data_IF_435324648229
#
_entry.id   IF_435324648229
#
_cell.length_a   1.000
_cell.length_b   1.000
_cell.length_c   1.000
_cell.angle_alpha   90.00
_cell.angle_beta   90.00
_cell.angle_gamma   90.00
#
_symmetry.space_group_name_H-M   'P 1'
#
loop_
_entity.id
_entity.type
_entity.pdbx_description
1 polymer ?
#
# COMPACT_ATOMS: atom_id res chain seq x y z
N UNK A 1 -3.76 -18.75 9.67
CA UNK A 1 -2.67 -19.35 8.51
C UNK A 1 -2.94 -17.95 7.21
N UNK A 2 -2.64 -17.05 7.07
CA UNK A 2 -3.29 -15.64 6.37
C UNK A 2 -2.17 -16.42 5.06
N UNK A 3 -3.69 -16.75 4.64
CA UNK A 3 -3.45 -16.67 2.62
C UNK A 3 -3.86 -15.80 2.13
N UNK A 4 -2.81 -14.94 1.55
CA UNK A 4 -2.97 -13.72 0.85
C UNK A 4 -3.15 -14.23 -0.41
N UNK A 5 -3.61 -14.32 -1.13
CA UNK A 5 -4.73 -14.62 -2.02
C UNK A 5 -4.11 -13.93 -3.66
N UNK A 6 -3.59 -12.99 -3.36
CA UNK A 6 -2.83 -11.92 -3.89
C UNK A 6 -1.16 -11.93 -4.10
N UNK A 7 -0.95 -12.35 -3.39
CA UNK A 7 0.62 -12.58 -3.45
C UNK A 7 0.85 -14.63 -3.58
N UNK A 8 2.57 -14.63 -3.73
CA UNK A 8 2.68 -16.31 -3.73
C UNK A 8 3.98 -16.02 -2.64
N UNK A 9 3.91 -15.48 -1.61
CA UNK A 9 4.73 -15.44 -0.32
C UNK A 9 4.36 -16.86 0.14
N UNK A 10 5.76 -17.10 0.48
CA UNK A 10 5.55 -18.51 1.63
C UNK A 10 5.20 -18.42 2.97
N UNK A 11 4.26 -18.61 3.59
CA UNK A 11 4.12 -19.06 4.67
C UNK A 11 4.85 -19.77 5.71
N UNK A 12 5.58 -19.23 6.43
CA UNK A 12 6.19 -19.82 7.18
C UNK A 12 7.05 -19.50 8.87
N UNK A 13 8.11 -20.19 9.37
CA UNK A 13 8.32 -19.38 10.43
C UNK A 13 9.46 -18.57 9.96
N UNK A 14 8.91 -17.04 10.45
CA UNK A 14 10.23 -15.91 9.69
C UNK A 14 11.37 -16.42 10.54
N UNK A 15 12.42 -15.88 10.11
CA UNK A 15 13.65 -15.79 10.29
C UNK A 15 13.69 -15.12 11.46
N UNK A 16 14.89 -14.71 12.71
CA UNK A 16 14.68 -13.39 13.55
C UNK A 16 14.85 -12.33 12.41
N UNK A 17 14.36 -11.21 13.62
CA UNK A 17 14.37 -10.26 12.60
C UNK A 17 16.10 -9.41 12.56
N UNK A 18 16.58 -8.92 11.88
CA UNK A 18 17.81 -8.52 11.15
C UNK A 18 17.76 -7.20 12.04
N UNK A 19 18.80 -6.76 13.03
CA UNK A 19 19.00 -5.45 13.60
C UNK A 19 19.35 -4.71 12.82
N UNK A 20 20.20 -4.64 11.47
CA UNK A 20 21.02 -4.35 10.55
C UNK A 20 20.51 -3.93 9.43
N UNK A 21 19.25 -4.54 9.36
CA UNK A 21 18.13 -4.35 8.09
C UNK A 21 18.05 -2.89 7.85
N UNK A 22 17.82 -2.22 9.01
CA UNK A 22 17.56 -0.46 8.69
C UNK A 22 18.56 -0.01 7.72
N UNK A 23 19.80 -0.25 8.76
CA UNK A 23 20.80 0.23 8.08
C UNK A 23 21.19 -0.20 6.47
N UNK A 24 21.33 -0.93 5.97
CA UNK A 24 21.56 -1.84 4.89
C UNK A 24 20.51 -1.79 3.54
N UNK A 25 19.28 -1.29 4.32
CA UNK A 25 17.85 -0.72 3.79
C UNK A 25 18.84 0.64 2.86
N UNK A 26 18.92 1.66 4.30
CA UNK A 26 19.60 3.28 3.74
C UNK A 26 21.12 3.00 2.82
N UNK A 27 21.76 2.49 3.48
CA UNK A 27 23.19 2.48 2.61
C UNK A 27 22.37 2.24 1.39
N UNK A 28 21.92 1.20 0.52
CA UNK A 28 21.04 0.68 -0.66
C UNK A 28 21.01 2.10 -1.16
N UNK A 29 19.86 2.61 -0.98
CA UNK A 29 19.32 3.64 -0.91
C UNK A 29 20.38 4.78 -1.76
N UNK A 30 21.23 4.35 -1.10
CA UNK A 30 22.59 5.97 -1.06
C UNK A 30 23.29 5.12 -2.02
N UNK A 31 23.50 4.18 -2.20
CA UNK A 31 24.30 3.76 -3.40
C UNK A 31 24.05 3.55 -4.58
N UNK A 32 22.17 3.46 -4.81
CA UNK A 32 21.83 3.44 -5.75
C UNK A 32 21.26 5.06 -6.46
N UNK A 33 21.37 6.11 -5.42
CA UNK A 33 21.48 7.81 -5.43
C UNK A 33 20.15 7.48 -6.13
N UNK A 34 18.75 6.55 -5.59
CA UNK A 34 17.71 7.35 -5.70
C UNK A 34 17.27 8.43 -4.82
N UNK A 35 16.34 9.12 -5.72
CA UNK A 35 15.22 10.62 -5.76
C UNK A 35 14.06 10.31 -4.49
N UNK A 36 13.47 9.04 -4.78
CA UNK A 36 12.68 8.59 -4.08
C UNK A 36 12.45 6.90 -4.10
N UNK A 37 12.30 6.55 -2.91
CA UNK A 37 12.71 4.71 -2.60
C UNK A 37 10.94 4.98 -1.49
N UNK A 38 10.41 3.62 -2.87
CA UNK A 38 9.59 3.06 -2.34
C UNK A 38 9.74 1.71 -1.62
N UNK A 39 9.35 1.46 -0.09
CA UNK A 39 9.81 0.63 0.73
C UNK A 39 8.31 -0.26 0.58
N UNK A 40 8.48 -1.57 1.21
CA UNK A 40 7.33 -2.55 1.51
C UNK A 40 8.45 -3.95 2.02
N UNK A 41 7.41 -4.33 3.20
CA UNK A 41 7.95 -5.71 3.83
C UNK A 41 6.58 -6.60 3.39
N UNK A 42 7.13 -8.22 4.26
CA UNK A 42 6.27 -8.88 4.79
C UNK A 42 5.85 -8.99 6.39
N UNK A 43 4.63 -9.09 5.81
CA UNK A 43 4.12 -8.97 7.23
C UNK A 43 4.66 -10.00 8.45
N UNK A 44 5.05 -9.37 9.66
CA UNK A 44 5.47 -10.34 11.33
C UNK A 44 4.18 -10.08 12.01
N UNK A 45 3.44 -10.97 11.83
CA UNK A 45 2.47 -11.14 12.68
C UNK A 45 3.16 -11.96 13.76
N UNK A 46 3.75 -12.42 14.23
CA UNK A 46 5.05 -13.13 14.91
C UNK A 46 6.00 -12.39 15.81
N UNK A 47 5.66 -11.20 15.47
CA UNK A 47 5.86 -9.76 16.49
C UNK A 47 4.70 -9.54 17.78
N UNK A 48 5.66 -9.09 18.73
CA UNK A 48 4.47 -8.62 19.89
C UNK A 48 3.69 -7.09 19.26
N UNK A 49 5.00 -5.92 18.14
CA UNK A 49 4.90 -5.10 17.75
C UNK A 49 3.92 -4.82 16.34
N UNK A 50 4.03 -6.18 15.74
CA UNK A 50 3.84 -6.94 14.07
C UNK A 50 4.60 -5.95 13.15
N UNK A 51 6.00 -5.72 13.89
CA UNK A 51 6.73 -5.14 13.32
C UNK A 51 7.49 -3.38 13.22
N UNK A 52 5.91 -2.77 13.80
CA UNK A 52 6.19 -1.52 13.50
C UNK A 52 7.65 -0.49 14.37
N UNK A 53 7.84 -0.95 15.06
CA UNK A 53 9.05 -0.30 15.30
C UNK A 53 10.42 -0.63 14.38
N UNK A 54 10.63 -1.74 13.80
CA UNK A 54 11.21 -2.03 12.50
C UNK A 54 10.90 -1.14 11.74
N UNK A 55 9.77 -0.60 11.57
CA UNK A 55 9.22 0.03 9.83
C UNK A 55 9.89 1.72 10.49
N UNK A 56 9.38 1.71 11.89
CA UNK A 56 9.88 3.34 11.88
C UNK A 56 11.42 3.52 12.01
N UNK A 57 12.13 2.52 12.84
CA UNK A 57 13.80 2.46 12.79
C UNK A 57 14.29 2.68 11.02
N UNK A 58 13.74 1.68 10.05
CA UNK A 58 14.06 2.07 9.13
C UNK A 58 13.83 3.37 7.92
N UNK A 59 13.15 3.90 8.16
CA UNK A 59 12.24 5.15 8.20
C UNK A 59 13.30 6.43 8.72
N UNK A 60 13.79 5.98 9.99
CA UNK A 60 14.52 7.25 10.33
C UNK A 60 16.21 7.06 9.57
N UNK A 61 16.26 5.87 9.44
CA UNK A 61 17.53 5.31 9.15
C UNK A 61 17.67 5.52 7.96
N UNK A 62 16.42 5.97 6.60
CA UNK A 62 16.61 5.90 5.66
C UNK A 62 16.77 7.46 5.52
N UNK A 63 15.93 8.08 6.34
CA UNK A 63 15.99 10.03 6.08
C UNK A 63 17.42 10.35 7.28
N UNK A 64 18.45 9.43 8.18
CA UNK A 64 20.15 10.11 8.33
C UNK A 64 20.68 10.06 7.34
N UNK A 65 20.69 8.90 6.63
CA UNK A 65 21.49 8.54 5.29
C UNK A 65 21.57 9.63 4.09
N UNK A 66 20.16 9.34 3.63
CA UNK A 66 19.81 10.52 2.99
C UNK A 66 18.70 11.40 2.92
N UNK A 67 19.17 12.23 3.28
CA UNK A 67 17.88 13.43 4.01
C UNK A 67 17.23 13.89 2.59
N UNK A 68 17.87 14.03 1.20
CA UNK A 68 17.17 14.59 -0.05
C UNK A 68 16.14 13.44 -0.74
N UNK A 69 16.21 12.31 -0.38
CA UNK A 69 15.57 11.14 -0.82
C UNK A 69 14.37 10.90 -0.20
N UNK A 70 13.01 10.93 -1.01
CA UNK A 70 11.59 11.09 -0.43
C UNK A 70 11.29 9.22 -0.18
N UNK A 71 10.99 9.37 0.62
CA UNK A 71 10.03 7.80 1.06
C UNK A 71 8.61 7.73 1.07
N UNK A 72 8.52 6.39 0.33
CA UNK A 72 7.09 6.42 0.46
C UNK A 72 6.82 4.44 1.45
N UNK A 73 6.30 4.28 2.17
CA UNK A 73 6.53 3.14 2.85
C UNK A 73 4.67 2.39 2.58
N UNK A 74 4.78 1.42 1.98
CA UNK A 74 4.10 0.35 1.97
C UNK A 74 3.54 -0.71 3.42
N UNK A 75 2.82 -0.30 4.23
CA UNK A 75 2.60 -0.84 5.17
C UNK A 75 1.24 -1.73 5.18
N UNK A 76 1.43 -3.21 6.18
CA UNK A 76 0.19 -3.43 6.95
C UNK A 76 -0.50 -2.79 7.71
N UNK A 77 -1.87 -3.47 7.90
CA UNK A 77 -3.05 -3.01 8.62
C UNK A 77 -2.61 -2.60 9.88
N UNK A 78 -1.52 -3.26 10.54
CA UNK A 78 -1.58 -3.55 12.23
C UNK A 78 -2.58 -4.02 13.17
N UNK A 79 -3.53 -5.56 12.44
CA UNK A 79 -4.63 -5.07 13.03
C UNK A 79 -5.58 -4.34 13.44
N UNK A 80 -5.41 -2.92 13.23
CA UNK A 80 -5.99 -1.87 13.16
C UNK A 80 -5.24 -1.49 14.99
N UNK A 81 -4.39 -1.59 15.18
CA UNK A 81 -3.46 -0.71 16.45
C UNK A 81 -3.08 0.23 16.25
N UNK A 82 -3.45 0.96 16.49
CA UNK A 82 -3.49 2.40 16.22
C UNK A 82 -2.34 3.41 16.70
N UNK A 83 -1.71 2.29 17.62
CA UNK A 83 -0.47 2.95 18.75
C UNK A 83 0.54 2.43 17.26
N UNK A 84 0.73 1.38 17.23
CA UNK A 84 1.31 0.78 16.01
C UNK A 84 1.36 1.85 14.90
N UNK A 85 0.53 1.67 13.86
CA UNK A 85 0.14 2.74 12.98
C UNK A 85 1.19 4.17 13.27
N UNK A 86 0.95 4.62 14.32
CA UNK A 86 1.13 6.02 14.94
C UNK A 86 2.65 6.21 15.17
N UNK A 87 3.83 5.10 15.88
CA UNK A 87 4.78 4.78 15.40
C UNK A 87 5.78 4.71 13.88
N UNK A 88 4.98 4.26 13.28
CA UNK A 88 5.50 4.62 11.61
C UNK A 88 5.11 6.12 11.42
N UNK A 89 4.18 6.70 11.28
CA UNK A 89 3.50 8.05 11.40
C UNK A 89 4.47 8.90 12.12
N UNK A 90 4.97 8.54 13.31
CA UNK A 90 6.00 9.72 13.96
C UNK A 90 7.44 9.81 13.20
N UNK A 91 7.78 8.52 12.82
CA UNK A 91 9.33 8.56 11.92
C UNK A 91 8.77 9.32 10.56
N UNK A 92 8.01 10.27 10.21
CA UNK A 92 7.19 10.88 9.27
C UNK A 92 7.73 10.70 8.00
N UNK A 93 7.38 9.54 7.65
CA UNK A 93 7.74 9.30 5.68
C UNK A 93 6.88 10.51 5.23
N UNK A 94 7.50 10.42 3.68
CA UNK A 94 7.04 11.55 2.97
C UNK A 94 5.49 11.07 2.39
N UNK A 95 5.17 9.49 2.31
CA UNK A 95 4.29 9.25 1.66
C UNK A 95 3.98 7.69 2.40
N UNK A 96 2.67 7.40 2.68
CA UNK A 96 2.45 6.14 3.71
C UNK A 96 1.29 5.64 2.71
N UNK A 97 1.13 4.32 2.29
CA UNK A 97 0.02 3.65 1.38
C UNK A 97 0.35 2.37 2.16
N UNK A 98 -1.33 2.79 2.55
CA UNK A 98 -1.99 0.85 2.99
C UNK A 98 -2.96 0.87 1.60
N UNK A 99 -2.55 -0.34 1.25
CA UNK A 99 -3.41 -0.87 0.22
C UNK A 99 -5.50 -1.89 0.43
N UNK A 100 -6.28 -1.28 0.08
CA UNK A 100 -7.62 -1.93 -0.02
C UNK A 100 -7.58 -3.26 -0.76
N UNK A 101 -6.87 -3.51 -1.40
CA UNK A 101 -6.48 -4.54 -2.32
C UNK A 101 -7.86 -5.00 -3.65
N UNK A 102 -9.05 -4.71 -3.23
CA UNK A 102 -10.37 -4.80 -4.02
C UNK A 102 -11.33 -4.42 -3.20
N UNK A 103 -12.57 -4.42 -3.79
CA UNK A 103 -14.13 -4.00 -3.73
C UNK A 103 -14.63 -4.57 -2.30
N UNK A 104 -15.35 -4.14 -1.42
CA UNK A 104 -16.07 -4.28 -0.11
C UNK A 104 -16.40 -5.91 -0.08
N UNK A 105 -17.08 -6.09 -1.33
CA UNK A 105 -17.64 -7.62 -1.43
C UNK A 105 -16.92 -8.76 -1.52
N UNK A 106 -15.76 -8.75 -2.03
CA UNK A 106 -14.70 -9.22 -2.32
C UNK A 106 -13.42 -9.19 -1.73
N UNK A 107 -13.16 -8.36 -0.81
CA UNK A 107 -12.17 -8.46 0.34
C UNK A 107 -12.46 -9.54 1.07
N UNK A 108 -13.41 -9.69 1.77
CA UNK A 108 -13.35 -11.27 2.54
C UNK A 108 -12.91 -12.88 1.94
N UNK A 109 -13.06 -12.57 0.70
CA UNK A 109 -12.43 -13.96 -0.73
C UNK A 109 -11.13 -13.61 -0.51
N UNK A 110 -10.36 -13.02 -0.71
CA UNK A 110 -9.36 -12.46 -1.51
C UNK A 110 -8.00 -11.86 -0.05
N UNK A 111 -9.01 -11.15 1.13
CA UNK A 111 -8.04 -11.13 1.90
C UNK A 111 -8.45 -11.46 3.68
N UNK A 112 -8.30 -12.79 3.35
CA UNK A 112 -8.82 -13.37 4.74
C UNK A 112 -8.92 -12.95 6.70
N UNK A 113 -7.68 -12.09 6.40
CA UNK A 113 -6.96 -11.96 7.74
C UNK A 113 -7.43 -10.23 8.02
N UNK A 114 -8.03 -9.48 6.90
CA UNK A 114 -7.47 -8.12 6.62
C UNK A 114 -9.03 -7.51 6.47
N UNK A 115 -9.19 -6.72 7.49
CA UNK A 115 -10.91 -5.86 7.05
C UNK A 115 -11.13 -4.70 6.45
N UNK A 116 -11.72 -4.58 5.68
CA UNK A 116 -12.42 -3.25 4.59
C UNK A 116 -12.05 -2.11 5.39
N UNK A 117 -13.00 -2.31 6.59
CA UNK A 117 -13.32 -1.07 7.27
C UNK A 117 -11.84 -0.52 8.37
N UNK A 118 -11.19 -1.48 8.89
CA UNK A 118 -9.75 -1.15 9.24
C UNK A 118 -9.04 -0.83 8.06
N UNK A 119 -8.91 -0.94 7.07
CA UNK A 119 -8.34 -0.61 6.39
C UNK A 119 -8.78 0.55 6.02
N UNK A 120 -9.78 1.61 5.87
CA UNK A 120 -9.72 2.85 5.80
C UNK A 120 -9.58 3.22 7.48
N UNK A 121 -10.08 3.06 8.14
CA UNK A 121 -9.16 3.44 9.68
C UNK A 121 -7.53 3.72 9.99
N UNK A 122 -6.76 2.90 8.88
CA UNK A 122 -5.51 3.27 8.80
C UNK A 122 -5.11 4.33 7.51
N UNK A 123 -5.93 4.35 6.62
CA UNK A 123 -5.73 5.66 6.01
C UNK A 123 -6.41 7.02 6.22
N UNK A 124 -7.26 6.33 7.09
CA UNK A 124 -7.71 7.80 8.14
C UNK A 124 -6.65 8.63 8.89
N UNK A 125 -6.03 7.54 9.95
CA UNK A 125 -5.33 8.09 11.07
C UNK A 125 -3.98 8.42 9.64
N UNK A 126 -3.15 8.21 8.77
CA UNK A 126 -2.42 8.56 8.19
C UNK A 126 -2.35 9.94 7.80
N UNK A 127 -4.37 10.19 7.15
CA UNK A 127 -4.36 11.48 6.40
C UNK A 127 -4.69 12.69 7.71
N UNK A 128 -5.24 12.53 8.79
CA UNK A 128 -5.25 13.00 9.91
C UNK A 128 -4.37 13.91 10.81
N UNK A 129 -2.98 13.06 10.56
CA UNK A 129 -1.26 13.31 10.95
C UNK A 129 -1.16 14.21 9.49
N UNK A 130 -1.63 14.59 8.75
CA UNK A 130 -0.40 15.23 7.74
C UNK A 130 -0.16 14.93 6.94
N UNK A 131 0.18 13.08 7.07
CA UNK A 131 1.17 12.55 6.04
C UNK A 131 0.03 12.28 4.60
N UNK A 132 0.89 12.02 3.58
CA UNK A 132 -0.04 12.16 2.20
C UNK A 132 -0.36 10.33 2.17
N UNK A 133 -1.85 10.11 2.25
CA UNK A 133 -2.38 8.76 2.25
C UNK A 133 -2.29 8.03 0.66
N UNK A 134 -1.81 7.09 0.41
CA UNK A 134 -1.79 6.42 -0.52
C UNK A 134 -2.51 5.39 -0.57
N UNK A 135 -3.73 4.82 -1.49
CA UNK A 135 -4.00 3.74 -1.37
C UNK A 135 -4.03 2.59 -2.67
N UNK A 136 -4.32 1.52 -2.80
CA UNK A 136 -4.45 0.65 -4.70
C UNK A 136 -5.24 -0.24 -4.14
N UNK A 137 -6.19 -1.23 -5.25
CA UNK A 137 -6.97 -1.80 -5.48
C UNK A 137 -5.84 -2.64 -6.98
N UNK A 138 -6.53 -4.22 -6.69
CA UNK A 138 -6.66 -5.00 -7.77
C UNK A 138 -7.93 -4.93 -8.51
N UNK A 139 -7.97 -4.77 -9.70
CA UNK A 139 -9.36 -5.45 -10.68
C UNK A 139 -9.25 -6.28 -11.44
N UNK A 140 -10.53 -7.24 -12.07
CA UNK A 140 -10.41 -8.62 -12.52
C UNK A 140 -10.48 -9.08 -11.93
N UNK A 141 -11.44 -9.22 -10.79
CA UNK A 141 -11.60 -10.24 -9.01
C UNK A 141 -13.25 -10.52 -9.42
N UNK A 142 -14.14 -9.66 -10.21
CA UNK A 142 -15.38 -10.00 -10.46
C UNK A 142 -15.95 -8.68 -10.08
N UNK A 143 -15.19 -7.29 -9.76
CA UNK A 143 -15.99 -6.39 -9.20
C UNK A 143 -16.86 -5.80 -10.10
N UNK A 144 -17.96 -4.90 -9.66
CA UNK A 144 -18.24 -3.86 -10.80
C UNK A 144 -17.96 -2.60 -11.30
N UNK A 145 -17.64 -2.04 -12.14
CA UNK A 145 -17.35 -0.17 -12.16
C UNK A 145 -18.09 0.58 -10.69
N UNK A 146 -18.83 0.06 -10.18
CA UNK A 146 -19.61 0.81 -9.46
C UNK A 146 -19.23 0.91 -7.92
N UNK A 147 -18.75 -0.68 -7.84
CA UNK A 147 -18.27 -1.30 -6.96
C UNK A 147 -16.51 -0.66 -6.37
N UNK A 148 -15.91 0.03 -7.58
CA UNK A 148 -14.80 0.30 -7.93
C UNK A 148 -14.82 1.94 -7.26
N UNK A 149 -15.82 2.85 -7.90
CA UNK A 149 -16.51 3.96 -7.72
C UNK A 149 -16.58 4.10 -6.29
N UNK A 150 -17.39 3.11 -6.06
CA UNK A 150 -17.50 3.43 -4.07
C UNK A 150 -16.09 3.06 -3.38
N UNK A 151 -15.16 2.05 -3.55
CA UNK A 151 -13.76 2.33 -3.18
C UNK A 151 -13.22 3.74 -3.32
N UNK A 152 -13.20 4.48 -4.60
CA UNK A 152 -12.68 5.79 -4.46
C UNK A 152 -13.41 6.60 -3.53
N UNK A 153 -14.46 6.44 -3.51
CA UNK A 153 -15.26 7.54 -3.24
C UNK A 153 -14.93 7.07 -1.45
N UNK A 154 -15.43 5.89 -0.79
CA UNK A 154 -14.25 5.39 0.43
C UNK A 154 -13.11 6.04 0.98
N UNK A 155 -12.34 5.52 -0.30
CA UNK A 155 -10.63 6.34 0.23
C UNK A 155 -10.75 8.00 0.19
N UNK A 156 -11.29 8.64 -0.39
CA UNK A 156 -11.68 9.88 -0.27
C UNK A 156 -12.13 10.44 0.61
N UNK A 157 -13.22 9.48 1.05
CA UNK A 157 -13.77 10.57 3.03
C UNK A 157 -13.16 10.10 3.58
N UNK A 158 -11.90 9.49 3.67
CA UNK A 158 -10.88 8.88 4.49
C UNK A 158 -9.58 9.75 4.34
N UNK A 159 -9.76 10.70 3.29
CA UNK A 159 -8.52 11.42 2.95
C UNK A 159 -7.61 10.77 2.49
N UNK A 160 -7.46 9.86 1.54
CA UNK A 160 -6.72 9.22 0.48
C UNK A 160 -6.67 10.14 -0.64
N UNK A 161 -5.25 10.52 -0.83
CA UNK A 161 -5.06 11.93 -2.06
C UNK A 161 -4.68 10.87 -3.34
N UNK A 162 -4.01 9.72 -3.03
CA UNK A 162 -3.32 8.72 -4.09
C UNK A 162 -3.90 7.67 -4.59
N UNK A 163 -4.28 7.29 -5.54
CA UNK A 163 -4.96 5.94 -6.13
C UNK A 163 -4.16 4.88 -7.10
N UNK A 164 -3.44 3.68 -6.82
CA UNK A 164 -3.08 2.94 -7.88
C UNK A 164 -4.23 1.78 -8.03
N UNK A 165 -4.64 1.43 -9.58
CA UNK A 165 -5.46 0.28 -10.23
C UNK A 165 -4.70 -0.24 -11.34
N UNK A 166 -4.48 -2.02 -10.79
CA UNK A 166 -3.91 -2.52 -11.29
C UNK A 166 -4.64 -3.97 -11.71
N UNK A 167 -4.13 -4.51 -12.78
CA UNK A 167 -4.83 -6.01 -13.24
C UNK A 167 -4.57 -6.89 -12.12
N UNK A 168 -5.76 -7.52 -11.58
CA UNK A 168 -5.17 -9.08 -10.80
C UNK A 168 -4.59 -10.26 -11.80
N UNK A 169 -3.58 -10.82 -11.07
CA UNK A 169 -2.90 -11.83 -11.74
C UNK A 169 -3.09 -13.08 -10.77
N UNK A 170 -3.28 -14.29 -11.27
CA UNK A 170 -3.13 -15.07 -10.13
C UNK A 170 -1.99 -15.68 -10.25
N UNK A 171 -1.49 -15.74 -8.92
CA UNK A 171 -0.08 -16.66 -8.71
C UNK A 171 0.05 -17.84 -9.02
N UNK A 172 -0.95 -18.90 -8.84
CA UNK A 172 -1.17 -20.01 -8.97
C UNK A 172 -2.71 -20.19 -8.94
N UNK A 173 -2.84 -21.40 -9.47
CA UNK A 173 -4.14 -22.30 -9.47
C UNK A 173 -4.89 -22.03 -8.64
N UNK A 174 -4.32 -22.45 -7.01
CA UNK A 174 -4.66 -22.37 -5.88
C UNK A 174 -5.64 -21.58 -5.31
N UNK A 175 -5.17 -19.81 -5.97
CA UNK A 175 -5.38 -18.81 -5.64
C UNK A 175 -6.87 -18.37 -6.18
N UNK A 176 -7.57 -17.52 -5.76
CA UNK A 176 -8.63 -17.07 -6.51
C UNK A 176 -8.36 -16.51 -7.86
N UNK A 177 -9.83 -16.87 -8.50
CA UNK A 177 -9.14 -17.11 -10.36
C UNK A 177 -9.29 -16.01 -10.39
N UNK A 178 -8.59 -15.76 -11.66
CA UNK A 178 -9.24 -14.41 -12.53
C UNK A 178 -10.43 -14.21 -13.00
N UNK A 179 -11.68 -13.41 -12.67
CA UNK A 179 -12.62 -13.45 -13.33
C UNK A 179 -12.94 -12.70 -14.54
N UNK A 180 -11.69 -11.70 -14.78
CA UNK A 180 -11.40 -10.74 -16.22
C UNK A 180 -10.39 -9.76 -16.48
N UNK A 181 -9.70 -10.33 -17.75
CA UNK A 181 -8.68 -9.32 -17.57
C UNK A 181 -9.47 -8.12 -18.42
N UNK A 182 -9.60 -6.98 -17.57
CA UNK A 182 -9.92 -5.56 -17.63
C UNK A 182 -9.01 -4.88 -19.01
N UNK A 183 -9.92 -4.07 -20.12
CA UNK A 183 -9.41 -3.09 -20.70
C UNK A 183 -8.30 -2.09 -20.89
N UNK A 184 -7.33 -1.94 -21.24
CA UNK A 184 -6.62 -0.67 -20.82
C UNK A 184 -7.60 0.60 -21.36
N UNK A 185 -8.74 0.91 -21.92
CA UNK A 185 -10.07 1.46 -22.44
C UNK A 185 -10.44 2.10 -20.66
N UNK A 186 -10.80 0.38 -19.98
CA UNK A 186 -11.89 0.74 -18.80
C UNK A 186 -10.56 1.28 -17.40
N UNK A 187 -9.51 0.71 -17.94
CA UNK A 187 -8.24 1.25 -16.98
C UNK A 187 -7.99 2.86 -17.37
N UNK A 188 -8.20 3.60 -18.04
CA UNK A 188 -8.48 5.27 -18.28
C UNK A 188 -9.47 5.69 -18.23
N UNK A 189 -10.82 4.62 -18.61
CA UNK A 189 -11.94 5.40 -17.47
C UNK A 189 -11.86 5.41 -15.92
N UNK A 190 -11.50 4.36 -15.07
CA UNK A 190 -10.68 4.32 -13.69
C UNK A 190 -10.12 5.86 -13.64
N UNK A 191 -8.93 5.66 -14.64
CA UNK A 191 -8.41 7.07 -14.03
C UNK A 191 -8.93 8.55 -14.12
N UNK A 192 -9.56 8.77 -15.19
CA UNK A 192 -10.76 9.78 -15.59
C UNK A 192 -11.34 10.02 -14.08
N UNK A 193 -12.06 8.91 -13.55
CA UNK A 193 -13.04 8.57 -13.07
C UNK A 193 -12.75 9.59 -11.26
N UNK A 194 -11.44 8.65 -10.93
CA UNK A 194 -10.55 8.89 -9.81
C UNK A 194 -10.22 10.39 -9.73
N UNK A 195 -9.91 10.80 -10.93
CA UNK A 195 -9.24 12.48 -10.95
C UNK A 195 -10.21 13.46 -10.87
N UNK A 196 -11.79 13.17 -11.68
CA UNK A 196 -12.80 13.70 -10.94
C UNK A 196 -13.17 13.84 -10.19
N UNK A 197 -13.21 12.78 -9.57
CA UNK A 197 -13.80 12.64 -8.25
C UNK A 197 -12.69 13.32 -7.02
N UNK A 198 -11.64 13.61 -7.31
CA UNK A 198 -10.70 14.72 -6.32
C UNK A 198 -9.57 13.83 -6.12
N UNK A 199 -8.52 12.89 -6.76
CA UNK A 199 -7.64 12.24 -6.11
C UNK A 199 -6.68 13.47 -6.84
N UNK A 200 -5.54 13.49 -6.59
CA UNK A 200 -4.45 14.12 -6.77
C UNK A 200 -3.70 13.58 -7.97
N UNK A 201 -3.67 11.98 -8.04
CA UNK A 201 -2.89 11.59 -8.97
C UNK A 201 -3.63 10.07 -8.77
N UNK A 202 -4.45 9.55 -10.08
CA UNK A 202 -4.44 8.19 -9.99
C UNK A 202 -3.99 7.38 -11.25
N UNK A 203 -3.21 6.20 -10.60
CA UNK A 203 -1.66 5.40 -11.49
C UNK A 203 -3.18 4.46 -11.93
N UNK A 204 -2.82 3.84 -12.71
CA UNK A 204 -4.60 3.07 -13.80
C UNK A 204 -4.20 2.20 -14.85
N UNK A 205 -3.72 1.08 -14.87
CA UNK A 205 -3.34 0.00 -16.02
C UNK A 205 -3.24 -0.95 -15.81
N UNK A 206 -2.72 -1.76 -16.64
CA UNK A 206 -2.60 -3.42 -16.45
C UNK A 206 -1.57 -3.66 -15.55
N UNK A 207 -0.55 -3.12 -15.92
CA UNK A 207 0.64 -3.80 -15.41
C UNK A 207 1.48 -2.77 -13.69
N UNK A 208 0.06 -1.33 -13.81
CA UNK A 208 0.36 -0.80 -12.07
C UNK A 208 0.57 -1.70 -11.04
N UNK A 209 1.45 -1.55 -10.53
CA UNK A 209 1.52 -2.13 -9.07
C UNK A 209 1.55 -0.50 -8.00
N UNK A 210 1.65 -0.71 -6.93
CA UNK A 210 1.90 0.44 -5.77
C UNK A 210 3.16 1.33 -6.10
N UNK A 211 4.37 0.55 -6.10
CA UNK A 211 5.68 1.80 -6.75
C UNK A 211 5.58 1.76 -8.26
N UNK A 212 4.74 1.75 -9.16
CA UNK A 212 4.62 2.48 -10.46
C UNK A 212 4.47 3.94 -10.24
N UNK A 213 5.60 4.72 -11.10
CA UNK A 213 5.83 6.29 -11.16
C UNK A 213 5.40 6.35 -9.57
N UNK A 214 6.14 6.09 -9.00
CA UNK A 214 5.54 6.78 -7.44
C UNK A 214 6.62 8.42 -7.47
N UNK A 215 7.92 8.43 -7.70
CA UNK A 215 8.40 9.75 -8.20
C UNK A 215 7.34 10.86 -8.57
N UNK A 216 5.92 10.31 -9.38
CA UNK A 216 5.36 11.52 -9.28
C UNK A 216 4.78 12.06 -8.40
N UNK A 217 4.17 11.08 -7.65
CA UNK A 217 3.71 11.86 -6.22
C UNK A 217 4.01 12.37 -5.09
N UNK A 218 5.48 12.54 -5.19
CA UNK A 218 6.43 13.65 -4.78
C UNK A 218 5.47 14.74 -4.51
N UNK A 219 5.36 15.63 -5.94
CA UNK A 219 4.82 16.60 -5.55
C UNK A 219 3.32 17.16 -4.75
N UNK A 220 2.91 16.00 -3.98
CA UNK A 220 1.76 16.31 -3.20
C UNK A 220 1.79 16.63 -1.53
N UNK A 221 3.28 16.87 -1.66
CA UNK A 221 3.62 17.47 -0.28
C UNK A 221 2.97 17.96 0.40
N UNK A 222 1.96 17.62 1.11
CA UNK A 222 1.07 19.30 1.83
C UNK A 222 1.21 20.28 2.62
#
# INVERSE_FOLDING_TARGET
>A
MCIRDSCNTQTGRPLPLDTEEPTHVAESIQLMKLSHAVITSVDRDDLDDLGASHWAKTILEIKRLNPETTSEVLIPDFQGKSELIQQVIDAKPDIISHNMETVRRISPLVRSAADYDTSLKVIKQIADNGITAKSGIMVGLGETQEEVEQVMDDLLAHGCKIMTIGQYLQPTHKHYPVAEYITPEQFRIYREIGLKKGFKEVESAPLVRSSYHAEKHIKFKG
#
